data_IF_317932707559
#
_entry.id   IF_317932707559
#
_cell.length_a   1.000
_cell.length_b   1.000
_cell.length_c   1.000
_cell.angle_alpha   90.00
_cell.angle_beta   90.00
_cell.angle_gamma   90.00
#
_symmetry.space_group_name_H-M   'P 1'
#
loop_
_entity.id
_entity.type
_entity.pdbx_description
1 polymer ?
#
# COMPACT_ATOMS: atom_id res chain seq x y z
N UNK A 1 -28.66 14.37 -9.83
CA UNK A 1 -27.93 13.15 -9.44
C UNK A 1 -28.61 13.31 -8.49
N UNK A 2 -28.73 12.09 -7.46
CA UNK A 2 -29.42 12.17 -6.05
C UNK A 2 -27.57 11.81 -4.96
N UNK A 3 -28.41 12.75 -4.15
CA UNK A 3 -27.06 12.73 -3.03
C UNK A 3 -26.64 11.15 -1.97
N UNK A 4 -27.12 10.21 -2.71
CA UNK A 4 -27.14 8.82 -2.36
C UNK A 4 -25.73 8.13 -2.66
N UNK A 5 -25.86 8.83 -3.98
CA UNK A 5 -24.58 7.79 -5.28
C UNK A 5 -23.00 8.77 -4.56
N UNK A 6 -23.53 9.85 -4.17
CA UNK A 6 -21.70 10.75 -3.69
C UNK A 6 -21.67 10.34 -1.98
N UNK A 7 -22.25 9.68 -1.10
CA UNK A 7 -22.15 9.34 -0.36
C UNK A 7 -21.07 8.08 -0.13
N UNK A 8 -21.89 7.68 -1.51
CA UNK A 8 -21.32 5.64 -1.71
C UNK A 8 -20.10 6.22 -2.36
N UNK A 9 -19.70 7.16 -2.82
CA UNK A 9 -18.45 7.02 -3.79
C UNK A 9 -17.60 7.73 -2.44
N UNK A 10 -17.53 8.87 -1.72
CA UNK A 10 -16.52 9.32 -0.44
C UNK A 10 -16.35 8.02 0.27
N UNK A 11 -17.27 7.06 0.40
CA UNK A 11 -17.27 5.60 1.21
C UNK A 11 -16.50 4.49 0.54
N UNK A 12 -16.68 5.05 -0.93
CA UNK A 12 -15.68 3.79 -1.55
C UNK A 12 -14.32 3.99 -1.64
N UNK A 13 -13.85 5.55 -1.23
CA UNK A 13 -12.56 5.87 -1.38
C UNK A 13 -12.12 5.44 -0.24
N UNK A 14 -12.89 5.47 0.96
CA UNK A 14 -12.28 4.86 2.61
C UNK A 14 -12.14 3.45 2.51
N UNK A 15 -12.76 2.46 1.68
CA UNK A 15 -13.17 1.07 1.85
C UNK A 15 -12.43 0.40 0.45
N UNK A 16 -12.02 1.66 -0.59
CA UNK A 16 -11.43 0.18 -1.56
C UNK A 16 -10.45 -0.51 -1.15
N UNK A 17 -9.06 0.06 -0.19
CA UNK A 17 -8.41 -1.26 0.26
C UNK A 17 -8.63 -2.89 0.76
N UNK A 18 -10.21 -2.91 0.79
CA UNK A 18 -10.89 -3.95 0.99
C UNK A 18 -11.34 -5.21 0.03
N UNK A 19 -11.80 -4.31 -0.85
CA UNK A 19 -13.07 -4.77 -1.78
C UNK A 19 -11.92 -5.58 -2.89
N UNK A 20 -10.97 -5.02 -3.07
CA UNK A 20 -10.03 -5.38 -4.02
C UNK A 20 -9.08 -6.53 -3.45
N UNK A 21 -8.59 -6.95 -2.48
CA UNK A 21 -7.62 -7.60 -1.55
C UNK A 21 -8.38 -9.49 -2.05
N UNK A 22 -9.71 -8.80 -1.58
CA UNK A 22 -10.50 -10.28 -1.88
C UNK A 22 -10.63 -11.43 -3.06
N UNK A 23 -10.73 -10.76 -4.64
CA UNK A 23 -10.87 -11.23 -5.76
C UNK A 23 -9.36 -11.96 -6.39
N UNK A 24 -8.20 -11.34 -6.11
CA UNK A 24 -7.19 -11.92 -6.59
C UNK A 24 -6.40 -13.02 -6.09
N UNK A 25 -6.63 -13.19 -4.76
CA UNK A 25 -5.99 -14.83 -3.55
C UNK A 25 -6.79 -15.50 -3.90
N UNK A 26 -8.06 -15.49 -4.24
CA UNK A 26 -9.28 -16.39 -4.76
C UNK A 26 -8.37 -17.04 -6.20
N UNK A 27 -8.03 -16.31 -6.86
CA UNK A 27 -7.98 -16.60 -8.72
C UNK A 27 -6.65 -16.92 -8.64
N UNK A 28 -5.75 -16.87 -7.61
CA UNK A 28 -4.36 -17.76 -8.07
C UNK A 28 -4.33 -19.02 -6.93
N UNK A 29 -5.27 -18.99 -6.23
CA UNK A 29 -5.05 -20.13 -5.66
C UNK A 29 -5.33 -21.52 -6.26
N UNK A 30 -6.36 -21.30 -7.34
CA UNK A 30 -6.68 -22.33 -8.00
C UNK A 30 -5.82 -22.87 -9.12
N UNK A 31 -4.94 -22.04 -9.49
CA UNK A 31 -3.60 -22.29 -10.33
C UNK A 31 -2.59 -23.17 -9.64
N UNK A 32 -2.48 -22.83 -8.42
CA UNK A 32 -1.41 -23.62 -7.70
C UNK A 32 -1.98 -25.18 -6.81
N UNK A 33 -3.25 -24.84 -7.14
CA UNK A 33 -3.89 -26.43 -6.73
C UNK A 33 -3.73 -27.42 -7.90
N UNK A 34 -3.78 -27.31 -9.16
CA UNK A 34 -3.70 -28.20 -10.02
C UNK A 34 -1.90 -28.62 -10.76
N UNK A 35 -1.29 -28.25 -9.98
CA UNK A 35 0.36 -28.67 -10.39
C UNK A 35 0.86 -29.17 -9.27
N UNK A 36 0.13 -29.61 -8.16
CA UNK A 36 0.63 -30.64 -7.05
C UNK A 36 0.05 -31.90 -6.84
N UNK A 37 -0.04 -32.56 -7.87
CA UNK A 37 -1.04 -34.13 -7.95
C UNK A 37 0.24 -34.94 -8.55
N UNK A 38 1.26 -35.03 -8.39
CA UNK A 38 1.80 -36.32 -8.72
C UNK A 38 3.11 -36.46 -7.78
N UNK A 39 2.61 -37.24 -6.74
CA UNK A 39 4.01 -37.58 -5.87
C UNK A 39 3.61 -37.53 -4.06
N UNK A 40 3.12 -36.97 -3.64
CA UNK A 40 3.12 -37.33 -1.97
C UNK A 40 2.00 -37.89 -1.58
N UNK A 41 2.94 -39.29 -0.49
CA UNK A 41 2.19 -40.42 0.51
C UNK A 41 1.66 -39.69 1.93
N UNK A 42 0.68 -39.37 2.03
CA UNK A 42 0.57 -38.87 3.21
C UNK A 42 0.60 -39.40 5.07
N UNK A 43 1.08 -40.64 4.74
CA UNK A 43 0.44 -41.54 5.84
C UNK A 43 1.34 -41.34 6.85
N UNK A 44 2.19 -40.56 7.03
CA UNK A 44 3.50 -40.33 7.85
C UNK A 44 3.29 -39.27 8.94
N UNK A 45 2.47 -38.85 9.89
CA UNK A 45 2.66 -37.65 11.15
C UNK A 45 1.70 -37.32 11.62
N UNK A 46 1.38 -37.57 13.00
CA UNK A 46 0.12 -37.23 13.94
C UNK A 46 0.57 -35.74 14.38
N UNK A 47 -0.50 -34.95 14.02
CA UNK A 47 -1.07 -33.89 14.59
C UNK A 47 -1.01 -33.87 16.16
N UNK A 48 0.11 -33.00 16.53
CA UNK A 48 -0.67 -33.14 18.49
C UNK A 48 -1.17 -31.04 18.56
N UNK A 49 -1.99 -31.03 18.77
CA UNK A 49 -2.93 -29.68 18.53
C UNK A 49 -2.50 -29.01 20.21
N UNK A 50 -1.42 -28.13 20.24
CA UNK A 50 -0.74 -27.42 21.54
C UNK A 50 -1.69 -26.28 21.78
N UNK A 51 -2.88 -26.22 22.62
CA UNK A 51 -4.31 -25.63 23.00
C UNK A 51 -3.53 -24.42 23.22
N UNK A 52 -3.52 -22.72 23.12
CA UNK A 52 -3.61 -21.80 23.59
C UNK A 52 -4.88 -21.22 23.15
N UNK A 53 -6.20 -21.15 24.24
CA UNK A 53 -6.77 -20.65 24.71
C UNK A 53 -7.30 -19.44 23.55
N UNK A 54 -8.54 -19.41 22.70
CA UNK A 54 -9.80 -18.45 23.09
C UNK A 54 -10.85 -19.65 22.82
N UNK A 55 -11.85 -18.87 24.01
CA UNK A 55 -13.00 -19.58 24.42
C UNK A 55 -14.29 -19.84 22.65
N UNK A 56 -15.00 -20.81 22.29
CA UNK A 56 -15.75 -20.68 21.35
C UNK A 56 -16.89 -20.55 21.67
N UNK A 57 -17.95 -19.94 21.54
CA UNK A 57 -19.52 -19.54 22.16
C UNK A 57 -20.16 -19.83 21.04
N UNK A 58 -21.00 -21.25 21.34
CA UNK A 58 -22.33 -21.99 20.81
C UNK A 58 -23.32 -20.95 20.98
N UNK A 59 -24.46 -20.45 19.89
CA UNK A 59 -25.63 -20.29 20.08
C UNK A 59 -26.34 -20.96 20.40
N UNK A 60 -27.60 -21.23 21.02
CA UNK A 60 -28.35 -22.18 21.40
C UNK A 60 -29.36 -22.99 20.27
N UNK A 61 -29.64 -22.13 19.62
CA UNK A 61 -29.83 -22.62 18.21
C UNK A 61 -29.48 -24.23 17.70
N UNK A 62 -28.01 -24.00 17.72
CA UNK A 62 -27.21 -24.67 16.97
C UNK A 62 -26.83 -24.09 15.38
N UNK A 63 -26.81 -22.91 15.71
CA UNK A 63 -26.09 -22.37 14.36
C UNK A 63 -24.76 -22.15 14.79
N UNK A 64 -24.19 -21.86 13.25
CA UNK A 64 -22.27 -22.00 13.47
C UNK A 64 -21.79 -21.16 14.38
N UNK A 65 -20.99 -21.55 14.78
CA UNK A 65 -20.00 -20.32 16.25
C UNK A 65 -19.59 -19.77 15.52
N UNK A 66 -19.67 -18.20 16.42
CA UNK A 66 -19.27 -17.04 15.93
C UNK A 66 -18.53 -16.26 17.01
N UNK A 67 -17.26 -15.59 16.43
CA UNK A 67 -16.47 -15.08 16.53
C UNK A 67 -16.79 -14.22 18.27
N UNK A 68 -16.22 -14.10 19.35
CA UNK A 68 -16.24 -12.87 20.17
C UNK A 68 -15.97 -11.54 19.55
N UNK A 69 -15.40 -11.22 18.31
CA UNK A 69 -15.21 -9.72 17.93
C UNK A 69 -16.95 -9.76 17.39
N UNK A 70 -17.83 -11.12 16.52
CA UNK A 70 -18.63 -10.74 15.89
C UNK A 70 -19.78 -10.56 16.95
N UNK A 71 -20.09 -11.41 17.93
CA UNK A 71 -20.54 -10.98 19.22
C UNK A 71 -20.93 -9.30 19.55
N UNK A 72 -19.79 -9.16 19.73
CA UNK A 72 -19.37 -7.44 20.25
C UNK A 72 -19.92 -6.08 19.07
N UNK A 73 -19.69 -6.83 17.62
CA UNK A 73 -20.20 -5.66 16.53
C UNK A 73 -21.76 -5.41 16.73
N UNK A 74 -22.07 -7.18 16.59
CA UNK A 74 -23.70 -7.17 16.84
C UNK A 74 -24.38 -6.70 17.98
N UNK A 75 -23.83 -6.53 18.88
CA UNK A 75 -24.41 -6.12 20.01
C UNK A 75 -24.41 -4.44 20.21
N UNK A 76 -23.53 -4.32 19.73
CA UNK A 76 -23.23 -2.33 18.99
C UNK A 76 -24.01 -1.58 18.34
N UNK A 77 -24.67 -2.70 17.36
CA UNK A 77 -25.07 -2.22 16.12
C UNK A 77 -26.71 -2.86 16.46
N UNK A 78 -26.94 -3.74 17.67
CA UNK A 78 -27.96 -3.58 17.92
C UNK A 78 -28.72 -2.56 18.82
N UNK A 79 -27.34 -2.03 19.73
CA UNK A 79 -27.87 -0.87 20.46
C UNK A 79 -28.04 0.68 20.04
N UNK A 80 -27.34 0.92 18.66
CA UNK A 80 -27.68 2.02 17.96
C UNK A 80 -29.40 1.85 17.04
N UNK A 81 -29.69 0.36 17.12
CA UNK A 81 -30.70 0.60 16.50
C UNK A 81 -31.97 0.51 17.33
N UNK A 82 -31.91 0.34 18.83
CA UNK A 82 -32.87 0.90 19.52
C UNK A 82 -33.36 -0.41 19.75
N UNK A 83 -33.22 -1.88 19.25
CA UNK A 83 -33.80 -3.12 19.52
C UNK A 83 -33.62 -3.51 20.89
N UNK A 84 -34.69 -3.78 21.50
CA UNK A 84 -34.20 -4.40 22.91
C UNK A 84 -33.68 -5.87 22.97
N UNK A 85 -32.53 -5.80 23.41
CA UNK A 85 -31.45 -7.44 23.60
C UNK A 85 -32.43 -7.84 24.47
N UNK A 86 -33.00 -9.00 24.82
CA UNK A 86 -33.25 -9.87 26.10
C UNK A 86 -32.60 -10.59 25.68
N UNK A 87 -31.32 -11.04 26.58
CA UNK A 87 -30.28 -12.36 26.65
C UNK A 87 -29.78 -11.69 27.80
N UNK A 88 -29.92 -13.23 28.84
CA UNK A 88 -29.52 -13.93 30.02
C UNK A 88 -28.20 -14.60 29.53
N UNK A 89 -27.18 -13.73 30.20
CA UNK A 89 -26.18 -14.48 30.36
C UNK A 89 -25.95 -15.65 31.46
N UNK A 90 -25.07 -17.30 31.01
CA UNK A 90 -24.92 -17.95 31.84
C UNK A 90 -23.94 -18.52 31.32
N UNK A 91 -22.93 -18.93 32.07
CA UNK A 91 -21.50 -19.13 32.33
C UNK A 91 -21.56 -20.54 32.24
N UNK A 92 -20.58 -21.53 30.99
CA UNK A 92 -20.88 -23.05 31.03
C UNK A 92 -19.87 -23.77 32.10
N UNK A 93 -19.92 -23.20 33.28
CA UNK A 93 -19.61 -24.38 34.24
C UNK A 93 -20.74 -24.46 35.37
N UNK A 94 -21.72 -25.53 35.53
CA UNK A 94 -22.54 -25.80 36.31
C UNK A 94 -22.28 -26.02 37.58
N UNK A 95 -22.14 -24.91 37.79
CA UNK A 95 -21.40 -24.54 39.79
C UNK A 95 -22.40 -23.03 40.14
N UNK A 96 -23.49 -23.51 41.02
CA UNK A 96 -24.73 -23.07 41.83
C UNK A 96 -23.53 -21.60 42.07
N UNK A 97 -23.57 -20.04 41.83
CA UNK A 97 -23.18 -19.31 42.47
C UNK A 97 -23.82 -18.40 43.78
N UNK A 98 -23.46 -18.92 44.92
CA UNK A 98 -23.84 -19.07 46.30
C UNK A 98 -24.77 -17.70 46.26
N UNK A 99 -25.87 -17.65 47.25
CA UNK A 99 -27.13 -16.58 48.07
C UNK A 99 -26.52 -15.57 48.48
N UNK A 100 -26.54 -14.50 47.74
CA UNK A 100 -26.09 -12.81 48.88
C UNK A 100 -26.90 -13.28 49.32
N UNK A 101 -26.04 -12.24 50.98
CA UNK A 101 -26.95 -12.35 52.28
C UNK A 101 -28.06 -11.58 52.19
N UNK A 102 -28.64 -12.25 53.21
CA UNK A 102 -29.72 -11.67 53.66
C UNK A 102 -30.01 -10.54 54.26
N UNK A 103 -29.63 -9.13 54.04
CA UNK A 103 -29.49 -8.10 55.43
C UNK A 103 -29.37 -6.89 54.26
N UNK A 104 -30.77 -6.35 54.01
CA UNK A 104 -31.25 -5.13 53.94
C UNK A 104 -32.96 -5.48 54.02
N UNK A 105 -33.52 -6.06 54.87
CA UNK A 105 -34.91 -5.63 55.59
C UNK A 105 -35.07 -3.83 55.72
N UNK A 106 -35.61 -3.18 55.06
CA UNK A 106 -35.84 -1.55 55.24
C UNK A 106 -36.21 -0.67 53.74
N UNK A 107 -36.42 -0.97 53.42
CA UNK A 107 -37.28 0.44 52.34
C UNK A 107 -38.71 -0.23 52.11
N UNK A 108 -39.52 1.00 52.69
CA UNK A 108 -40.79 1.19 52.38
C UNK A 108 -41.23 1.03 50.73
N UNK A 109 -42.09 0.77 50.25
CA UNK A 109 -42.41 0.86 49.15
C UNK A 109 -43.10 2.18 49.19
N UNK A 110 -42.70 3.41 49.15
CA UNK A 110 -42.89 4.84 48.36
C UNK A 110 -42.97 4.70 46.99
N UNK A 111 -44.25 4.03 46.09
CA UNK A 111 -44.61 4.35 45.04
C UNK A 111 -44.69 6.00 44.73
N UNK A 112 -43.51 6.77 44.19
CA UNK A 112 -43.20 7.58 43.27
C UNK A 112 -42.21 7.53 42.57
N UNK A 113 -43.25 6.67 41.40
CA UNK A 113 -42.61 6.92 39.88
C UNK A 113 -43.31 8.15 39.74
N UNK A 114 -42.52 9.54 39.03
CA UNK A 114 -43.24 10.48 38.59
C UNK A 114 -43.12 9.89 36.77
N UNK A 115 -44.65 9.50 36.44
CA UNK A 115 -45.57 9.29 35.50
C UNK A 115 -45.03 9.21 34.10
N UNK A 116 -44.71 8.29 33.57
CA UNK A 116 -44.10 8.44 32.09
C UNK A 116 -44.34 9.13 30.78
N UNK A 117 -44.57 10.58 31.92
CA UNK A 117 -44.84 11.70 31.08
C UNK A 117 -44.45 12.58 30.16
N UNK A 118 -42.75 12.83 30.91
CA UNK A 118 -41.63 13.25 30.48
C UNK A 118 -40.46 12.26 29.67
N UNK A 119 -40.76 11.42 28.59
CA UNK A 119 -40.26 11.26 27.08
C UNK A 119 -40.29 12.24 26.53
N UNK A 120 -39.80 13.65 27.28
CA UNK A 120 -38.77 14.80 26.18
C UNK A 120 -38.39 13.50 24.73
N UNK A 121 -39.18 14.17 23.41
CA UNK A 121 -38.16 12.74 22.84
C UNK A 121 -37.34 13.00 22.78
N UNK A 122 -35.98 12.17 22.45
CA UNK A 122 -34.38 11.84 22.43
C UNK A 122 -34.36 12.56 20.73
N UNK A 123 -35.34 13.16 20.06
CA UNK A 123 -35.19 14.00 19.45
C UNK A 123 -35.10 15.98 19.77
N UNK A 124 -35.67 16.24 21.02
CA UNK A 124 -35.61 17.59 21.70
C UNK A 124 -34.28 17.59 22.56
N UNK A 125 -33.24 16.51 22.41
CA UNK A 125 -32.47 16.09 22.89
C UNK A 125 -30.86 16.85 22.18
N UNK A 126 -31.18 16.62 21.02
CA UNK A 126 -30.31 17.16 20.03
C UNK A 126 -30.75 18.42 19.69
N UNK A 127 -29.94 19.55 19.62
CA UNK A 127 -30.29 20.72 20.06
C UNK A 127 -29.89 20.77 18.16
N UNK A 128 -30.89 21.95 17.78
CA UNK A 128 -31.09 22.01 16.18
C UNK A 128 -29.87 22.72 15.37
N UNK A 129 -29.05 23.26 16.52
CA UNK A 129 -27.50 24.19 16.13
C UNK A 129 -26.79 22.69 15.76
N UNK A 130 -26.74 21.73 16.13
CA UNK A 130 -26.35 20.57 16.14
C UNK A 130 -25.87 20.12 14.37
N UNK A 131 -27.02 20.06 14.10
CA UNK A 131 -27.57 19.70 12.83
C UNK A 131 -27.15 20.87 11.51
N UNK A 132 -26.84 22.52 12.14
CA UNK A 132 -26.62 23.46 11.29
C UNK A 132 -25.52 23.70 11.15
N UNK A 133 -24.56 22.96 12.29
CA UNK A 133 -23.20 23.38 12.19
C UNK A 133 -22.36 21.80 11.81
N UNK A 134 -23.50 20.52 11.65
CA UNK A 134 -22.52 20.07 10.40
C UNK A 134 -22.42 20.41 9.58
N UNK A 135 -23.72 21.09 8.43
CA UNK A 135 -24.79 21.19 7.25
C UNK A 135 -23.35 22.49 7.12
N UNK A 136 -23.11 23.39 8.05
CA UNK A 136 -21.77 24.46 7.27
C UNK A 136 -20.99 24.03 6.88
N UNK A 137 -20.09 23.01 8.18
CA UNK A 137 -18.90 22.53 7.92
C UNK A 137 -18.99 21.50 6.60
N UNK A 138 -20.05 21.21 5.88
CA UNK A 138 -20.00 20.20 5.18
C UNK A 138 -20.08 21.29 3.88
N UNK A 139 -20.82 22.31 3.83
CA UNK A 139 -20.73 23.35 2.84
C UNK A 139 -19.64 24.24 2.70
N UNK A 140 -18.86 24.30 3.55
CA UNK A 140 -17.42 24.66 3.63
C UNK A 140 -16.74 23.52 2.95
N UNK A 141 -16.92 22.66 2.92
CA UNK A 141 -15.87 21.38 2.54
C UNK A 141 -15.87 21.38 0.55
N UNK A 142 -14.20 21.86 0.54
CA UNK A 142 -13.96 21.36 -1.50
C UNK A 142 -13.56 19.80 -1.59
N UNK A 143 -13.89 19.49 -2.46
CA UNK A 143 -13.30 18.03 -2.72
C UNK A 143 -13.13 18.03 -3.95
N UNK A 144 -11.60 17.90 -4.32
CA UNK A 144 -10.81 17.57 -5.59
C UNK A 144 -10.78 15.82 -5.90
N UNK A 145 -10.82 16.10 -6.88
CA UNK A 145 -10.59 13.90 -7.54
C UNK A 145 -10.19 15.21 -9.12
N UNK A 146 -8.85 13.87 -9.20
CA UNK A 146 -8.36 13.55 -9.99
C UNK A 146 -7.78 12.43 -11.09
N UNK A 147 -8.02 11.80 -12.36
CA UNK A 147 -6.77 10.93 -12.61
C UNK A 147 -6.00 11.34 -13.57
N UNK A 148 -4.50 10.76 -13.39
CA UNK A 148 -3.82 10.82 -14.17
C UNK A 148 -3.62 9.47 -15.01
N UNK A 149 -2.47 9.59 -15.75
CA UNK A 149 -2.09 9.06 -16.46
C UNK A 149 -0.66 9.35 -16.83
N UNK A 150 0.46 8.76 -16.15
CA UNK A 150 2.08 8.55 -15.84
C UNK A 150 2.80 7.66 -17.09
N UNK A 151 3.74 8.48 -17.79
CA UNK A 151 4.78 7.71 -18.53
C UNK A 151 5.47 7.38 -17.63
N UNK A 152 5.95 6.37 -17.19
CA UNK A 152 7.11 6.34 -16.20
C UNK A 152 8.24 5.75 -17.13
N UNK A 153 9.52 6.33 -16.56
CA UNK A 153 10.78 5.81 -17.14
C UNK A 153 11.02 5.56 -15.95
N UNK A 154 12.70 4.69 -15.64
CA UNK A 154 13.62 3.93 -14.66
C UNK A 154 13.34 2.67 -14.10
N UNK A 155 13.75 2.15 -13.11
CA UNK A 155 14.35 0.63 -12.69
C UNK A 155 14.20 0.31 -11.17
N UNK A 156 13.96 -0.98 -11.10
CA UNK A 156 14.31 -1.84 -9.89
C UNK A 156 15.64 -2.65 -9.70
N UNK A 157 15.91 -2.24 -9.12
CA UNK A 157 17.39 -2.73 -9.11
C UNK A 157 17.59 -3.35 -7.82
N UNK A 158 18.43 -4.89 -7.66
CA UNK A 158 18.70 -5.79 -6.27
C UNK A 158 20.08 -5.95 -6.33
N UNK A 159 20.83 -5.58 -5.74
CA UNK A 159 22.20 -6.09 -5.61
C UNK A 159 22.74 -7.03 -4.81
N UNK A 160 23.18 -7.51 -4.79
CA UNK A 160 24.05 -9.05 -3.47
C UNK A 160 25.66 -8.51 -3.40
N UNK A 161 25.94 -7.97 -2.13
CA UNK A 161 27.35 -7.34 -1.91
C UNK A 161 27.97 -8.37 -1.07
N UNK A 162 29.33 -9.30 -1.33
CA UNK A 162 29.97 -9.92 -0.65
C UNK A 162 30.61 -9.23 0.82
N UNK A 163 30.12 -9.47 1.87
CA UNK A 163 30.25 -9.10 2.83
C UNK A 163 32.07 -9.21 3.27
N UNK A 164 32.74 -10.17 2.64
CA UNK A 164 33.98 -10.67 2.82
C UNK A 164 35.17 -9.34 1.98
N UNK A 165 34.75 -9.38 0.82
CA UNK A 165 35.21 -8.28 -0.34
C UNK A 165 34.52 -7.19 -0.59
N UNK A 166 33.74 -6.32 -0.02
CA UNK A 166 32.82 -5.58 -0.42
C UNK A 166 32.46 -5.37 -1.26
N UNK A 167 32.90 -6.13 -2.65
CA UNK A 167 32.39 -6.35 -3.75
C UNK A 167 31.06 -6.29 -4.08
N UNK A 168 30.39 -6.00 -5.41
CA UNK A 168 28.86 -6.69 -5.76
C UNK A 168 29.01 -8.02 -6.36
N UNK A 169 28.36 -9.03 -6.11
CA UNK A 169 28.85 -10.22 -6.85
C UNK A 169 27.34 -10.90 -7.46
N UNK A 170 25.92 -10.39 -7.30
CA UNK A 170 25.25 -10.20 -8.36
C UNK A 170 24.22 -8.98 -8.43
N UNK A 171 23.40 -8.89 -9.61
CA UNK A 171 22.35 -7.51 -9.96
C UNK A 171 22.10 -7.66 -10.52
N UNK A 172 20.08 -7.51 -10.02
CA UNK A 172 18.93 -7.91 -11.17
C UNK A 172 18.70 -6.33 -11.34
N UNK A 173 18.41 -6.14 -12.65
CA UNK A 173 17.79 -4.86 -13.02
C UNK A 173 16.51 -5.29 -13.54
N UNK A 174 15.21 -4.45 -13.22
CA UNK A 174 13.90 -4.67 -13.44
C UNK A 174 13.54 -3.34 -14.14
N UNK A 175 13.35 -2.55 -15.67
CA UNK A 175 13.19 -1.91 -15.99
C UNK A 175 11.72 -1.18 -16.23
N UNK A 176 11.51 -0.25 -15.64
CA UNK A 176 9.84 0.59 -15.45
C UNK A 176 9.71 1.21 -16.75
N UNK A 177 8.22 0.75 -17.46
CA UNK A 177 8.06 1.51 -18.77
C UNK A 177 6.76 0.91 -19.19
N UNK A 178 6.26 2.02 -19.32
CA UNK A 178 4.58 1.91 -19.87
C UNK A 178 3.73 2.62 -19.51
N UNK A 179 2.83 2.48 -18.61
CA UNK A 179 1.70 3.28 -18.52
C UNK A 179 0.73 3.44 -16.97
N UNK A 180 0.92 4.29 -15.89
CA UNK A 180 0.46 4.25 -14.63
C UNK A 180 -0.63 4.87 -14.71
N UNK A 181 -1.95 4.66 -14.22
CA UNK A 181 -2.77 5.14 -14.37
C UNK A 181 -2.92 6.04 -12.37
N UNK A 182 -3.73 6.42 -12.10
CA UNK A 182 -3.60 7.27 -10.81
C UNK A 182 -4.72 7.94 -10.73
N UNK A 183 -5.30 7.71 -9.57
CA UNK A 183 -6.50 8.45 -8.45
C UNK A 183 -6.12 9.40 -7.89
N UNK A 184 -6.29 10.73 -7.74
CA UNK A 184 -6.08 11.76 -6.82
C UNK A 184 -7.30 12.16 -5.93
N UNK A 185 -7.45 12.11 -4.89
CA UNK A 185 -8.30 12.83 -3.88
C UNK A 185 -8.06 13.53 -2.75
N UNK A 186 -8.51 14.90 -2.98
CA UNK A 186 -8.18 15.85 -1.35
C UNK A 186 -9.74 16.41 -1.68
N UNK A 187 -9.46 16.11 -0.13
CA UNK A 187 -10.79 17.14 0.69
C UNK A 187 -9.88 18.81 1.47
N UNK A 188 -10.57 19.51 1.32
CA UNK A 188 -10.10 20.59 2.39
C UNK A 188 -11.60 20.55 3.44
N UNK A 189 -10.76 20.68 4.66
CA UNK A 189 -11.94 20.47 5.78
C UNK A 189 -11.77 22.16 6.18
N UNK A 190 -11.18 23.31 5.73
CA UNK A 190 -11.48 24.21 6.01
C UNK A 190 -10.10 24.88 5.45
N UNK A 191 -9.52 26.23 6.09
CA UNK A 191 -8.86 26.82 5.24
C UNK A 191 -7.59 26.86 5.31
N UNK A 192 -7.25 25.77 6.33
CA UNK A 192 -5.92 25.43 6.77
C UNK A 192 -5.46 24.15 6.49
N UNK A 193 -6.96 23.27 6.59
CA UNK A 193 -6.65 21.23 6.60
C UNK A 193 -7.04 21.11 5.46
N UNK A 194 -6.16 20.44 4.75
CA UNK A 194 -6.87 19.14 3.80
C UNK A 194 -6.58 17.97 4.39
N UNK A 195 -7.15 16.98 3.48
CA UNK A 195 -6.60 15.66 3.45
C UNK A 195 -6.94 14.97 1.88
N UNK A 196 -5.59 14.58 1.79
CA UNK A 196 -5.49 14.01 0.43
C UNK A 196 -5.07 12.70 0.35
N UNK A 197 -5.50 11.61 -0.55
CA UNK A 197 -4.74 10.43 -0.84
C UNK A 197 -4.87 10.67 -2.33
N UNK A 198 -4.01 9.26 -2.38
CA UNK A 198 -3.27 8.95 -4.28
C UNK A 198 -3.42 7.08 -3.94
N UNK A 199 -3.92 6.70 -4.95
CA UNK A 199 -3.63 5.41 -5.69
C UNK A 199 -3.29 5.41 -6.70
N UNK A 200 -2.17 4.32 -7.61
CA UNK A 200 -1.49 3.92 -8.68
C UNK A 200 -2.03 2.86 -8.76
N UNK A 201 -2.28 2.42 -10.24
CA UNK A 201 -1.52 1.05 -10.38
C UNK A 201 -0.64 1.20 -12.22
N UNK A 202 -0.17 -0.02 -12.28
CA UNK A 202 0.36 -0.06 -13.71
C UNK A 202 0.04 -0.70 -14.48
N UNK A 203 0.22 -1.05 -15.68
CA UNK A 203 -0.07 -2.09 -16.71
C UNK A 203 1.35 -1.72 -17.42
N UNK A 204 2.23 -2.39 -17.46
CA UNK A 204 3.82 -2.08 -18.06
C UNK A 204 3.58 -3.17 -19.27
N UNK A 205 3.99 -2.91 -20.21
CA UNK A 205 4.44 -3.94 -21.25
C UNK A 205 5.51 -4.91 -20.83
N UNK A 206 5.80 -5.96 -21.36
CA UNK A 206 6.59 -6.92 -21.40
C UNK A 206 8.44 -6.16 -21.51
N UNK A 207 9.65 -5.76 -20.94
CA UNK A 207 10.65 -5.12 -21.09
C UNK A 207 11.70 -6.47 -20.76
N UNK A 208 12.58 -6.09 -20.99
CA UNK A 208 13.89 -7.18 -21.26
C UNK A 208 14.37 -6.41 -19.80
N UNK A 209 14.57 -7.35 -18.91
CA UNK A 209 15.20 -7.23 -17.66
C UNK A 209 16.92 -7.90 -18.05
N UNK A 210 17.70 -7.74 -17.32
CA UNK A 210 19.12 -8.59 -16.91
C UNK A 210 19.21 -8.98 -15.52
N UNK A 211 20.40 -10.22 -15.95
CA UNK A 211 20.43 -10.44 -14.47
C UNK A 211 22.58 -10.83 -14.36
N UNK A 212 23.16 -10.02 -13.52
CA UNK A 212 24.49 -9.86 -13.89
C UNK A 212 25.30 -10.26 -12.70
N UNK A 213 26.11 -11.26 -12.74
CA UNK A 213 26.50 -11.94 -11.82
C UNK A 213 28.19 -12.06 -11.91
N UNK A 214 29.22 -11.27 -11.17
CA UNK A 214 30.51 -11.21 -10.81
C UNK A 214 31.32 -11.91 -10.02
N UNK A 215 32.35 -12.68 -10.57
CA UNK A 215 33.59 -13.18 -9.81
C UNK A 215 32.99 -14.94 -8.82
N UNK A 216 32.58 -15.67 -9.55
CA UNK A 216 31.74 -16.63 -8.80
C UNK A 216 32.30 -17.87 -9.98
N UNK A 217 32.40 -19.14 -9.17
CA UNK A 217 32.66 -20.63 -9.74
C UNK A 217 31.52 -20.86 -10.24
N UNK A 218 31.66 -21.29 -11.34
CA UNK A 218 30.51 -22.09 -12.37
C UNK A 218 30.51 -23.48 -12.86
N UNK A 219 29.92 -24.79 -12.53
CA UNK A 219 30.51 -25.98 -13.37
C UNK A 219 30.10 -25.83 -14.82
N UNK A 220 30.89 -25.62 -15.21
CA UNK A 220 31.02 -25.97 -17.13
C UNK A 220 31.49 -27.02 -17.58
N UNK A 221 30.96 -27.83 -18.48
CA UNK A 221 30.88 -29.34 -19.14
C UNK A 221 31.88 -30.24 -17.51
N UNK A 222 31.16 -30.52 -16.75
CA UNK A 222 31.69 -31.00 -15.90
C UNK A 222 32.72 -30.87 -15.11
N UNK A 223 33.75 -29.72 -15.10
CA UNK A 223 34.43 -28.80 -14.53
C UNK A 223 34.14 -27.51 -14.19
N UNK A 224 34.92 -27.02 -12.78
CA UNK A 224 34.56 -25.57 -12.10
C UNK A 224 35.54 -25.03 -12.83
N UNK A 225 34.66 -23.89 -13.38
CA UNK A 225 35.51 -22.81 -14.04
C UNK A 225 35.36 -21.37 -13.45
N UNK A 226 36.10 -20.48 -12.98
CA UNK A 226 36.61 -19.70 -12.82
C UNK A 226 35.52 -18.32 -13.75
N UNK A 227 34.17 -17.89 -13.78
CA UNK A 227 33.42 -16.78 -14.32
C UNK A 227 34.47 -15.48 -13.69
N UNK A 228 34.21 -13.99 -14.39
CA UNK A 228 34.75 -12.86 -13.64
C UNK A 228 33.91 -12.40 -13.83
N UNK A 229 32.67 -12.36 -14.95
CA UNK A 229 31.40 -11.85 -15.08
C UNK A 229 30.48 -12.80 -15.78
N UNK A 230 29.19 -12.95 -15.52
CA UNK A 230 28.19 -13.24 -16.31
C UNK A 230 27.23 -11.83 -16.79
N UNK A 231 25.97 -11.87 -17.77
CA UNK A 231 25.19 -11.27 -17.66
C UNK A 231 24.51 -12.34 -18.91
N UNK A 232 22.77 -12.27 -18.22
CA UNK A 232 21.68 -12.57 -19.27
C UNK A 232 20.96 -11.31 -19.13
N UNK A 233 20.14 -11.42 -20.35
CA UNK A 233 19.42 -10.71 -20.36
C UNK A 233 17.39 -11.21 -21.19
N UNK A 234 16.59 -11.02 -20.06
CA UNK A 234 15.07 -11.70 -21.00
C UNK A 234 14.07 -10.91 -20.96
N UNK A 235 12.70 -11.56 -21.06
CA UNK A 235 11.56 -10.60 -21.10
C UNK A 235 11.07 -11.10 -19.65
N UNK A 236 10.71 -9.62 -18.96
CA UNK A 236 10.73 -9.18 -17.98
C UNK A 236 8.41 -8.67 -17.83
N UNK A 237 8.33 -9.15 -17.20
CA UNK A 237 6.34 -8.89 -17.03
C UNK A 237 6.30 -7.96 -15.45
N UNK A 238 5.92 -7.07 -15.53
CA UNK A 238 6.11 -6.14 -14.17
C UNK A 238 4.66 -5.40 -13.96
N UNK A 239 4.42 -5.63 -12.72
CA UNK A 239 2.82 -4.37 -12.14
C UNK A 239 3.63 -4.01 -11.00
N UNK A 240 3.07 -2.57 -11.16
CA UNK A 240 3.78 -2.05 -9.66
C UNK A 240 2.33 -0.98 -9.17
N UNK A 241 1.87 -1.24 -7.84
CA UNK A 241 0.57 -0.43 -7.00
C UNK A 241 1.19 0.51 -6.09
N UNK A 242 0.78 1.87 -5.96
CA UNK A 242 1.26 2.57 -4.56
C UNK A 242 -0.07 3.22 -3.88
N UNK A 243 0.02 3.54 -3.02
CA UNK A 243 -1.05 4.29 -1.99
C UNK A 243 -0.22 5.20 -1.13
N UNK A 244 -0.62 6.52 -1.29
CA UNK A 244 -0.36 7.34 0.25
C UNK A 244 -1.65 8.06 0.76
N UNK A 245 -1.15 8.90 1.20
CA UNK A 245 -2.72 9.53 2.65
C UNK A 245 -2.16 10.59 3.45
N UNK A 246 -1.82 11.50 3.29
CA UNK A 246 -1.54 13.04 3.81
C UNK A 246 -2.31 14.15 4.49
N UNK A 247 -1.92 14.46 5.75
CA UNK A 247 -2.85 15.33 6.12
C UNK A 247 -2.09 16.68 6.43
N UNK A 248 -2.60 17.60 5.28
CA UNK A 248 -1.78 18.72 5.06
C UNK A 248 -2.05 20.02 5.99
N UNK A 249 -1.57 20.94 6.45
CA UNK A 249 -1.41 22.02 6.82
C UNK A 249 -1.34 23.28 6.52
N UNK A 250 -2.13 24.21 6.42
CA UNK A 250 -1.18 25.41 5.47
C UNK A 250 -0.88 26.48 6.81
N UNK A 251 0.61 26.48 6.62
CA UNK A 251 1.47 27.61 7.51
C UNK A 251 0.98 28.86 6.89
N UNK A 252 1.16 29.17 5.37
CA UNK A 252 0.88 30.33 4.80
C UNK A 252 0.10 30.31 3.80
N UNK A 253 -0.48 31.48 3.71
CA UNK A 253 -1.70 31.70 2.43
C UNK A 253 -1.14 33.35 2.34
N UNK A 254 -0.12 34.14 0.87
CA UNK A 254 0.04 35.29 0.49
C UNK A 254 -1.12 35.71 -0.65
N UNK A 255 -1.59 36.37 -0.33
CA UNK A 255 -2.50 36.62 -1.58
C UNK A 255 -1.71 37.78 -2.03
N UNK A 256 -2.56 38.39 -3.19
CA UNK A 256 -1.73 39.60 -4.51
C UNK A 256 -1.05 40.67 -3.85
N UNK A 257 -1.74 41.22 -2.58
CA UNK A 257 -1.88 42.30 -1.84
C UNK A 257 -0.38 42.22 -0.45
N UNK A 258 -0.24 40.87 -0.35
CA UNK A 258 0.77 40.38 0.26
C UNK A 258 2.01 40.29 0.00
N UNK A 259 2.37 40.04 -1.58
CA UNK A 259 3.13 39.79 -2.35
C UNK A 259 3.99 40.87 -2.60
N UNK A 260 5.60 40.85 -2.62
CA UNK A 260 5.61 42.33 -3.08
C UNK A 260 5.64 42.47 -4.66
N UNK A 261 5.33 43.56 -5.18
CA UNK A 261 4.98 44.30 -6.24
C UNK A 261 5.60 43.75 -7.44
N UNK A 262 6.96 43.80 -7.60
CA UNK A 262 8.09 43.67 -8.35
C UNK A 262 7.98 41.81 -8.93
N UNK A 263 8.03 41.14 -7.99
CA UNK A 263 7.70 40.00 -8.05
C UNK A 263 6.70 39.53 -8.58
N UNK A 264 5.72 39.73 -7.92
CA UNK A 264 4.70 39.37 -8.72
C UNK A 264 4.06 40.06 -9.98
N UNK A 265 4.44 41.18 -9.98
CA UNK A 265 4.49 41.85 -11.75
C UNK A 265 5.35 41.02 -12.79
N UNK A 266 6.43 40.48 -12.38
CA UNK A 266 7.43 39.76 -12.93
C UNK A 266 6.81 38.25 -13.00
N UNK A 267 6.17 37.37 -11.91
CA UNK A 267 5.77 36.02 -12.52
C UNK A 267 4.22 36.37 -12.47
N UNK A 268 3.88 37.27 -12.33
CA UNK A 268 2.28 37.36 -12.63
C UNK A 268 1.58 36.48 -11.49
N UNK A 269 2.00 36.69 -9.91
CA UNK A 269 1.40 35.92 -9.29
C UNK A 269 0.02 36.30 -8.19
N UNK A 270 -0.79 35.63 -8.32
CA UNK A 270 -2.11 36.05 -7.27
C UNK A 270 -2.50 35.88 -6.18
N UNK A 271 -1.45 34.44 -5.89
CA UNK A 271 -1.82 33.86 -4.53
C UNK A 271 -0.91 32.87 -4.66
N UNK A 272 -0.29 32.62 -3.54
CA UNK A 272 1.01 31.59 -3.32
C UNK A 272 0.98 30.85 -1.82
N UNK A 273 0.60 29.60 -1.30
CA UNK A 273 0.45 29.22 -0.05
C UNK A 273 1.57 28.09 0.21
N UNK A 274 1.98 27.34 1.27
CA UNK A 274 3.12 26.74 1.75
C UNK A 274 1.76 25.83 3.08
N UNK A 275 2.15 24.76 2.57
CA UNK A 275 1.90 23.48 2.97
C UNK A 275 2.50 22.62 3.58
N UNK A 276 2.68 22.29 5.20
CA UNK A 276 3.65 20.94 5.31
C UNK A 276 2.59 19.79 5.45
N UNK A 277 2.74 18.98 5.42
CA UNK A 277 2.04 17.34 5.91
C UNK A 277 2.86 16.39 6.09
N UNK A 278 2.23 15.38 6.36
CA UNK A 278 2.53 14.13 7.22
C UNK A 278 1.52 12.68 6.76
N UNK A 279 1.89 12.20 6.49
CA UNK A 279 1.55 11.03 5.94
C UNK A 279 1.86 9.22 6.16
N UNK A 280 1.41 8.69 5.00
CA UNK A 280 1.82 7.20 4.97
C UNK A 280 1.93 7.11 3.67
N UNK A 281 3.05 6.28 3.35
CA UNK A 281 2.91 5.47 1.86
C UNK A 281 2.93 4.05 1.75
N UNK A 282 2.61 3.49 0.72
CA UNK A 282 2.88 2.21 0.39
C UNK A 282 3.25 2.21 -1.14
N UNK A 283 3.99 1.68 -1.45
CA UNK A 283 4.19 0.91 -3.12
C UNK A 283 4.64 -0.80 -2.93
N UNK A 284 4.42 -1.51 -3.76
CA UNK A 284 4.24 -2.40 -4.03
C UNK A 284 4.87 -2.63 -5.68
N UNK A 285 5.87 -3.68 -5.82
CA UNK A 285 6.51 -4.27 -7.45
C UNK A 285 6.37 -5.76 -6.96
N UNK A 286 6.06 -6.24 -8.29
CA UNK A 286 6.11 -7.74 -8.77
C UNK A 286 6.82 -7.62 -10.23
N UNK A 287 7.92 -8.20 -10.49
CA UNK A 287 8.65 -8.68 -11.57
C UNK A 287 8.56 -10.09 -11.50
N UNK A 288 8.72 -10.51 -13.17
CA UNK A 288 8.17 -11.81 -13.47
C UNK A 288 9.25 -11.75 -14.92
N UNK A 289 10.06 -12.95 -14.60
CA UNK A 289 11.45 -13.34 -15.73
C UNK A 289 10.72 -14.06 -16.24
N UNK A 290 10.70 -14.35 -17.66
CA UNK A 290 10.48 -15.32 -18.30
C UNK A 290 11.51 -15.78 -19.53
N UNK A 291 11.51 -17.07 -19.93
CA UNK A 291 11.78 -17.33 -21.12
C UNK A 291 11.07 -16.50 -22.25
N UNK A 292 12.85 -16.74 -23.32
CA UNK A 292 13.62 -17.07 -23.72
C UNK A 292 14.62 -15.99 -22.95
N UNK A 293 16.06 -16.27 -22.61
CA UNK A 293 16.90 -15.73 -22.61
C UNK A 293 17.43 -14.81 -24.06
N UNK A 294 17.21 -14.26 -24.21
CA UNK A 294 17.90 -12.47 -25.42
C UNK A 294 19.11 -12.64 -25.45
N UNK A 295 19.90 -12.69 -25.00
CA UNK A 295 21.41 -12.46 -24.32
C UNK A 295 21.77 -13.86 -22.91
N UNK A 296 22.94 -13.89 -23.86
CA UNK A 296 23.89 -14.84 -22.74
C UNK A 296 25.46 -14.42 -23.09
N UNK A 297 26.35 -13.24 -22.01
CA UNK A 297 27.60 -12.80 -22.15
C UNK A 297 28.32 -13.22 -20.99
N UNK A 298 29.19 -13.84 -20.94
CA UNK A 298 30.34 -14.16 -20.07
C UNK A 298 31.60 -13.50 -20.39
N UNK A 299 32.40 -12.95 -19.30
CA UNK A 299 33.56 -12.89 -19.05
C UNK A 299 34.37 -13.89 -18.61
N UNK A 300 35.39 -14.33 -19.49
CA UNK A 300 36.32 -15.70 -18.84
C UNK A 300 38.00 -15.91 -18.86
N UNK A 301 38.71 -15.64 -18.08
CA UNK A 301 39.99 -15.66 -18.71
C UNK A 301 40.49 -14.80 -19.56
N UNK A 302 39.89 -13.49 -19.37
CA UNK A 302 40.42 -12.54 -20.15
C UNK A 302 39.71 -12.30 -21.46
N UNK A 303 38.62 -13.03 -21.71
CA UNK A 303 37.84 -13.30 -22.71
C UNK A 303 36.62 -13.09 -23.16
N UNK A 304 36.02 -12.35 -24.00
CA UNK A 304 34.31 -12.10 -23.93
C UNK A 304 34.25 -13.49 -24.54
N UNK A 305 33.22 -14.13 -24.15
CA UNK A 305 31.98 -14.75 -24.95
C UNK A 305 30.70 -15.26 -25.01
N UNK A 306 30.08 -15.28 -26.01
CA UNK A 306 28.88 -14.62 -26.04
C UNK A 306 28.46 -16.55 -26.57
N UNK A 307 26.72 -16.82 -26.32
CA UNK A 307 26.38 -17.70 -26.45
C UNK A 307 25.32 -17.54 -27.77
N UNK A 308 26.08 -18.64 -29.35
CA UNK A 308 26.00 -18.14 -30.60
C UNK A 308 24.47 -19.06 -30.20
N UNK A 309 23.10 -18.92 -31.02
CA UNK A 309 22.05 -19.50 -31.63
C UNK A 309 20.75 -19.07 -30.33
N UNK A 310 21.32 -17.95 -30.06
CA UNK A 310 19.96 -17.44 -29.04
C UNK A 310 18.76 -17.02 -30.33
N UNK A 311 17.20 -17.35 -29.02
CA UNK A 311 16.84 -17.42 -28.19
C UNK A 311 17.43 -18.78 -27.24
N UNK A 312 17.58 -18.61 -26.27
CA UNK A 312 18.08 -20.23 -24.97
C UNK A 312 16.36 -20.48 -24.65
N UNK A 313 15.67 -21.94 -24.47
CA UNK A 313 14.32 -22.11 -23.59
C UNK A 313 15.07 -22.84 -22.53
N UNK A 314 15.50 -22.31 -21.09
CA UNK A 314 15.90 -22.91 -19.94
C UNK A 314 14.54 -23.45 -19.13
N UNK A 315 13.53 -23.36 -19.41
CA UNK A 315 12.63 -23.29 -18.70
C UNK A 315 12.12 -21.78 -17.40
N UNK A 316 12.65 -20.79 -17.66
CA UNK A 316 12.66 -19.32 -16.91
C UNK A 316 11.55 -19.24 -16.60
N UNK A 317 11.09 -19.37 -15.53
CA UNK A 317 9.48 -18.64 -14.48
C UNK A 317 9.86 -18.39 -13.36
N UNK A 318 10.42 -17.34 -13.28
CA UNK A 318 10.67 -16.99 -11.64
C UNK A 318 10.55 -15.59 -11.51
N UNK A 319 10.11 -15.26 -10.02
CA UNK A 319 9.52 -13.87 -9.82
C UNK A 319 10.21 -13.45 -8.40
N UNK A 320 9.70 -12.39 -8.35
CA UNK A 320 10.26 -11.11 -7.49
C UNK A 320 9.52 -9.97 -7.17
N UNK A 321 9.33 -9.91 -5.76
CA UNK A 321 7.71 -8.76 -4.79
C UNK A 321 8.44 -8.52 -4.57
N UNK A 322 8.62 -6.85 -4.02
CA UNK A 322 9.26 -5.84 -3.19
C UNK A 322 7.67 -5.24 -2.46
N UNK A 323 7.72 -4.74 -1.59
CA UNK A 323 7.10 -3.85 -0.79
C UNK A 323 7.90 -2.76 0.01
N UNK A 324 7.59 -1.10 -0.21
CA UNK A 324 7.75 -0.32 0.77
C UNK A 324 6.74 -0.08 1.03
N UNK A 325 7.23 0.45 2.41
CA UNK A 325 6.15 1.15 3.14
C UNK A 325 6.33 1.83 4.39
N UNK A 326 5.72 2.51 5.00
CA UNK A 326 5.96 3.59 5.82
C UNK A 326 5.65 5.03 6.03
N UNK A 327 5.79 5.60 6.95
CA UNK A 327 5.49 7.15 7.10
C UNK A 327 6.38 8.40 6.71
N UNK A 328 5.54 9.22 6.24
CA UNK A 328 6.07 10.24 5.14
C UNK A 328 5.48 11.70 5.76
N UNK A 329 6.74 12.59 5.50
CA UNK A 329 6.55 14.19 5.60
C UNK A 329 7.21 14.60 4.61
N UNK A 330 6.39 16.26 4.55
CA UNK A 330 7.09 17.06 3.27
C UNK A 330 6.46 18.06 2.85
N UNK A 331 6.51 19.01 2.15
CA UNK A 331 6.58 20.63 1.86
C UNK A 331 5.41 20.57 0.48
N UNK A 332 4.87 21.26 0.39
CA UNK A 332 3.42 21.25 -0.57
C UNK A 332 3.92 23.02 -0.65
N UNK A 333 4.25 23.17 -2.27
CA UNK A 333 4.06 24.87 -2.34
C UNK A 333 3.41 25.13 -3.64
N UNK A 334 1.76 25.86 -3.56
CA UNK A 334 0.80 26.23 -4.60
C UNK A 334 0.62 27.21 -4.94
N UNK A 335 0.85 27.73 -6.01
CA UNK A 335 1.30 29.07 -7.01
C UNK A 335 -0.30 29.26 -7.67
N UNK A 336 -0.82 30.10 -7.70
CA UNK A 336 -1.49 30.78 -8.91
C UNK A 336 -1.20 32.25 -9.24
N UNK A 337 -1.26 31.79 -10.89
CA UNK A 337 -0.67 32.64 -11.70
C UNK A 337 -2.27 33.49 -12.07
N UNK A 338 -2.91 32.87 -12.21
CA UNK A 338 -4.47 33.55 -12.76
C UNK A 338 -5.45 33.07 -12.20
N UNK A 339 -6.65 32.87 -12.24
CA UNK A 339 -7.91 32.92 -11.92
C UNK A 339 -7.72 31.03 -12.85
N UNK A 340 -6.96 31.02 -13.69
CA UNK A 340 -6.96 29.43 -14.73
C UNK A 340 -5.64 29.17 -13.82
N UNK A 341 -4.86 29.29 -14.79
CA UNK A 341 -3.43 28.66 -14.69
C UNK A 341 -2.89 28.48 -12.83
N UNK A 342 -2.52 27.38 -12.40
CA UNK A 342 -2.16 27.17 -11.01
C UNK A 342 -0.68 25.83 -11.15
N UNK A 343 -0.17 26.32 -10.26
CA UNK A 343 0.88 25.09 -10.17
C UNK A 343 0.91 24.75 -8.61
N UNK A 344 1.31 23.59 -8.83
CA UNK A 344 2.07 22.75 -7.34
C UNK A 344 3.28 22.45 -7.31
N UNK A 345 4.02 22.60 -6.79
CA UNK A 345 5.22 21.84 -6.18
C UNK A 345 5.32 21.22 -4.70
N UNK A 346 5.68 19.84 -4.73
CA UNK A 346 5.90 19.10 -3.88
C UNK A 346 6.99 18.37 -3.50
N UNK A 347 7.73 18.07 -2.05
CA UNK A 347 8.89 17.31 -2.02
C UNK A 347 8.08 16.62 -0.74
N UNK A 348 8.67 15.23 -0.63
CA UNK A 348 8.12 14.33 0.80
C UNK A 348 9.59 13.88 0.69
N UNK A 349 9.56 13.34 2.26
CA UNK A 349 11.17 12.15 2.75
C UNK A 349 10.02 10.89 3.17
N UNK A 350 10.29 10.11 2.92
CA UNK A 350 10.17 8.79 3.24
C UNK A 350 10.81 7.79 4.35
N UNK A 351 10.21 6.96 5.80
CA UNK A 351 11.13 6.13 6.23
C UNK A 351 10.28 5.25 5.93
N UNK A 352 11.05 4.10 5.54
CA UNK A 352 10.56 2.55 4.58
C UNK A 352 11.29 1.60 5.67
N UNK A 353 10.03 0.41 6.01
CA UNK A 353 10.57 -0.86 6.22
C UNK A 353 10.28 -1.20 4.66
N UNK A 354 10.79 -2.38 4.46
CA UNK A 354 11.25 -3.10 2.69
C UNK A 354 11.01 -4.16 3.28
N UNK A 355 9.69 -5.25 2.66
CA UNK A 355 9.82 -6.40 2.53
C UNK A 355 9.77 -7.35 1.21
N UNK A 356 10.53 -8.22 0.98
CA UNK A 356 10.76 -8.43 -0.87
C UNK A 356 10.68 -10.38 -0.37
N UNK A 357 9.90 -11.54 -1.39
CA UNK A 357 10.13 -12.68 -1.57
C UNK A 357 9.76 -12.74 -2.73
N UNK A 358 10.88 -14.12 -3.20
CA UNK A 358 10.86 -14.15 -4.67
C UNK A 358 11.12 -16.00 -4.67
N UNK A 359 10.92 -16.38 -5.69
CA UNK A 359 11.19 -17.58 -6.52
C UNK A 359 11.94 -17.33 -7.69
N UNK A 360 13.19 -18.44 -7.06
CA UNK A 360 13.68 -18.79 -8.69
C UNK A 360 13.68 -20.37 -9.10
N UNK A 361 12.86 -20.39 -10.36
CA UNK A 361 12.22 -21.35 -10.27
C UNK A 361 13.74 -22.25 -10.61
N UNK A 362 14.61 -22.51 -11.55
CA UNK A 362 15.77 -23.09 -12.35
C UNK A 362 16.73 -23.71 -11.09
N UNK A 363 16.46 -23.32 -9.20
CA UNK A 363 17.45 -23.43 -8.25
C UNK A 363 16.34 -24.12 -7.61
N UNK A 364 14.75 -24.35 -7.82
CA UNK A 364 14.14 -24.25 -6.94
C UNK A 364 14.36 -23.73 -5.56
N UNK A 365 14.52 -22.41 -5.19
CA UNK A 365 14.79 -21.85 -4.20
C UNK A 365 13.75 -20.61 -4.27
N UNK A 366 13.22 -20.67 -2.63
CA UNK A 366 12.05 -19.31 -2.17
C UNK A 366 13.02 -18.85 -0.95
N UNK A 367 12.93 -17.62 -1.45
CA UNK A 367 13.53 -16.55 -0.24
C UNK A 367 12.19 -15.35 0.03
N UNK A 368 12.74 -15.15 1.37
CA UNK A 368 12.18 -13.82 2.10
C UNK A 368 13.54 -12.81 2.53
N UNK A 369 13.16 -11.61 2.48
CA UNK A 369 13.89 -10.65 2.47
C UNK A 369 13.63 -9.73 2.97
N UNK A 370 13.61 -8.47 4.65
CA UNK A 370 13.34 -7.71 4.90
C UNK A 370 14.28 -7.08 5.52
N UNK A 371 14.42 -5.46 5.46
CA UNK A 371 15.21 -4.28 5.90
C UNK A 371 14.35 -3.25 6.57
N UNK A 372 14.87 -2.72 7.46
CA UNK A 372 14.52 -1.37 8.35
C UNK A 372 15.25 -0.69 7.73
N UNK A 373 15.07 0.85 7.54
CA UNK A 373 15.89 2.04 8.04
C UNK A 373 16.16 2.21 6.63
N UNK A 374 15.10 2.16 5.35
CA UNK A 374 14.87 2.79 3.72
C UNK A 374 14.61 4.34 3.82
N UNK A 375 14.70 4.15 3.07
CA UNK A 375 13.83 6.00 3.01
C UNK A 375 13.60 5.97 0.78
N UNK A 376 12.77 7.43 1.01
CA UNK A 376 12.03 7.58 -0.02
C UNK A 376 12.17 8.61 -0.62
N UNK A 377 12.29 9.56 -1.58
CA UNK A 377 12.64 11.01 -1.96
C UNK A 377 11.40 11.18 -2.95
N UNK A 378 10.37 11.49 -2.72
CA UNK A 378 9.29 12.08 -3.59
C UNK A 378 9.47 13.36 -4.21
N UNK A 379 9.14 14.11 -5.78
CA UNK A 379 9.06 15.13 -6.07
C UNK A 379 8.50 15.34 -7.00
N UNK A 380 7.65 15.93 -7.17
CA UNK A 380 6.19 16.58 -8.34
C UNK A 380 6.65 18.14 -8.75
N UNK A 381 6.38 18.05 -9.76
CA UNK A 381 5.74 19.26 -10.38
C UNK A 381 4.48 19.39 -11.02
N UNK A 382 3.68 20.36 -10.93
CA UNK A 382 2.59 20.34 -11.15
C UNK A 382 2.00 21.29 -12.25
N UNK A 383 1.43 21.66 -12.81
CA UNK A 383 0.36 22.62 -14.26
C UNK A 383 -0.80 22.43 -14.44
N UNK A 384 -1.44 23.16 -14.03
CA UNK A 384 -2.77 23.05 -14.12
C UNK A 384 -3.49 24.40 -15.13
N UNK A 385 -4.28 23.87 -15.57
CA UNK A 385 -5.19 25.11 -16.30
C UNK A 385 -6.89 24.50 -16.23
N UNK A 386 -7.27 25.56 -15.32
CA UNK A 386 -8.85 25.74 -15.17
C UNK A 386 -9.57 25.91 -16.40
N UNK A 387 -10.62 25.04 -16.53
CA UNK A 387 -11.92 25.39 -17.76
C UNK A 387 -12.76 25.88 -17.83
N UNK A 388 -13.37 25.61 -16.58
CA UNK A 388 -14.16 25.94 -15.86
C UNK A 388 -13.78 26.21 -14.08
N UNK A 389 -14.80 26.60 -13.30
CA UNK A 389 -14.75 26.65 -12.15
C UNK A 389 -14.86 25.24 -11.32
N UNK A 390 -15.08 24.25 -11.84
CA UNK A 390 -15.32 22.70 -11.82
C UNK A 390 -14.09 22.02 -12.13
N UNK A 391 -13.62 22.55 -13.35
CA UNK A 391 -12.66 20.89 -14.52
C UNK A 391 -11.76 21.89 -14.36
N UNK A 392 -10.37 21.03 -14.85
CA UNK A 392 -9.19 21.25 -14.58
C UNK A 392 -8.54 20.27 -15.86
N UNK A 393 -7.20 21.01 -16.62
CA UNK A 393 -6.14 19.59 -17.17
C UNK A 393 -5.31 20.36 -16.64
N UNK A 394 -4.43 18.77 -16.19
CA UNK A 394 -2.94 19.48 -16.08
C UNK A 394 -1.63 18.69 -16.51
N UNK A 395 -0.56 19.12 -16.57
CA UNK A 395 0.41 18.60 -16.38
C UNK A 395 1.78 18.22 -15.08
N UNK A 396 1.97 17.18 -15.46
CA UNK A 396 3.13 16.99 -13.99
C UNK A 396 4.13 16.24 -14.70
N UNK A 397 5.53 16.98 -13.59
CA UNK A 397 6.55 15.29 -13.56
C UNK A 397 6.95 15.04 -12.46
N UNK A 398 6.95 13.60 -11.87
CA UNK A 398 6.93 12.85 -10.90
C UNK A 398 8.50 12.42 -11.05
N UNK A 399 8.62 12.51 -9.80
CA UNK A 399 9.92 11.46 -9.66
C UNK A 399 9.81 10.94 -8.07
N UNK A 400 10.53 9.72 -7.94
CA UNK A 400 10.66 8.26 -6.76
C UNK A 400 11.48 8.15 -6.68
N UNK A 401 12.52 8.04 -5.52
CA UNK A 401 13.68 7.38 -5.37
C UNK A 401 13.39 6.61 -4.20
N UNK A 402 13.18 5.20 -4.57
CA UNK A 402 12.91 4.33 -3.04
C UNK A 402 14.38 3.23 -2.88
N UNK A 403 15.54 3.45 -1.25
CA UNK A 403 15.91 2.75 -1.28
C UNK A 403 16.10 1.99 0.15
N UNK A 404 16.54 1.14 -0.02
CA UNK A 404 16.86 0.24 1.36
C UNK A 404 18.28 -0.24 0.96
N UNK A 405 19.15 0.34 1.74
CA UNK A 405 20.81 0.02 1.83
C UNK A 405 21.14 -1.55 2.06
N UNK A 406 20.55 -2.15 3.02
CA UNK A 406 20.76 -3.30 3.72
C UNK A 406 19.15 -4.08 3.92
N UNK A 407 18.62 -5.30 3.28
CA UNK A 407 17.64 -6.09 3.90
C UNK A 407 18.68 -7.63 4.16
N UNK A 408 17.97 -8.29 5.29
CA UNK A 408 18.17 -9.44 5.81
C UNK A 408 17.44 -10.89 4.88
N UNK A 409 18.17 -11.70 3.79
CA UNK A 409 17.55 -12.67 3.47
C UNK A 409 17.42 -14.11 4.10
N UNK A 410 16.21 -14.54 4.29
CA UNK A 410 15.98 -16.20 4.92
C UNK A 410 15.67 -16.99 3.11
N UNK A 411 15.60 -17.85 3.46
CA UNK A 411 15.06 -18.77 1.78
C UNK A 411 15.29 -20.35 2.34
N UNK A 412 14.87 -21.30 1.31
CA UNK A 412 14.80 -22.91 1.40
C UNK A 412 15.44 -22.74 -0.19
N UNK A 413 16.02 -23.78 0.07
CA UNK A 413 16.98 -24.26 -1.43
C UNK A 413 16.50 -26.17 -1.12
N UNK A 414 16.57 -26.60 -1.91
CA UNK A 414 16.12 -28.43 -1.57
C UNK A 414 17.80 -28.89 -1.62
N UNK A 415 17.97 -28.92 -0.05
CA UNK A 415 19.32 -29.32 0.44
C UNK A 415 19.99 -28.36 0.99
N UNK A 416 19.73 -27.19 0.96
CA UNK A 416 20.31 -26.57 1.77
C UNK A 416 19.23 -24.99 2.57
N UNK A 417 19.39 -24.81 3.85
CA UNK A 417 18.38 -24.04 4.47
C UNK A 417 19.43 -22.27 4.57
N UNK A 418 18.95 -21.51 4.04
CA UNK A 418 19.70 -20.36 4.27
C UNK A 418 19.26 -19.47 5.18
N UNK A 419 20.30 -18.97 6.30
CA UNK A 419 20.01 -18.56 7.33
C UNK A 419 20.30 -17.12 7.16
N UNK A 420 20.27 -16.28 8.09
CA UNK A 420 20.22 -14.73 8.53
C UNK A 420 21.40 -14.22 7.96
N UNK A 421 22.50 -14.91 7.29
CA UNK A 421 23.71 -14.24 7.24
C UNK A 421 23.98 -13.72 6.27
N UNK A 422 22.99 -13.89 4.83
CA UNK A 422 23.28 -13.35 3.61
C UNK A 422 22.15 -12.23 3.75
N UNK A 423 23.48 -10.54 3.13
CA UNK A 423 23.25 -9.26 3.58
C UNK A 423 22.99 -9.04 2.13
N UNK A 424 21.43 -8.82 1.54
CA UNK A 424 21.06 -7.92 0.58
C UNK A 424 21.46 -6.92 0.57
N UNK A 425 22.10 -6.18 -0.90
CA UNK A 425 22.17 -4.55 -0.39
C UNK A 425 22.00 -3.46 -1.76
N UNK A 426 21.71 -2.14 -1.57
CA UNK A 426 21.76 -1.34 -2.38
C UNK A 426 19.71 -1.97 -3.51
N UNK A 427 18.36 -2.43 -2.28
CA UNK A 427 17.34 -2.66 -3.04
C UNK A 427 17.23 -1.11 -3.52
N UNK A 428 16.74 -0.71 -4.56
CA UNK A 428 16.47 0.68 -4.80
C UNK A 428 15.18 0.47 -5.91
N UNK A 429 14.35 1.42 -6.01
CA UNK A 429 13.36 1.34 -6.97
C UNK A 429 13.14 3.46 -7.67
N UNK A 430 13.69 3.46 -8.98
CA UNK A 430 13.33 4.43 -9.32
C UNK A 430 12.33 4.37 -10.59
N UNK A 431 11.76 5.59 -10.32
CA UNK A 431 11.09 6.04 -11.05
C UNK A 431 10.38 7.51 -11.57
N UNK A 432 10.65 7.66 -12.99
CA UNK A 432 9.90 9.55 -12.81
C UNK A 432 9.71 9.40 -14.07
N UNK A 433 9.12 10.45 -14.76
CA UNK A 433 8.27 10.67 -16.25
C UNK A 433 7.12 11.71 -16.13
N UNK A 434 6.64 11.99 -17.43
CA UNK A 434 5.69 13.07 -17.34
C UNK A 434 4.17 12.44 -17.23
N UNK A 435 3.25 12.81 -16.23
CA UNK A 435 1.76 12.48 -16.05
C UNK A 435 0.69 13.94 -16.84
N UNK A 436 -0.11 13.19 -17.51
CA UNK A 436 -1.34 14.03 -17.96
C UNK A 436 -2.41 13.84 -16.97
N UNK A 437 -3.08 14.87 -16.26
CA UNK A 437 -4.05 15.17 -15.34
C UNK A 437 -5.52 15.67 -15.81
N UNK A 438 -6.76 14.95 -15.73
CA UNK A 438 -8.19 15.29 -15.69
C UNK A 438 -8.42 15.36 -14.14
N UNK A 439 -9.43 16.49 -13.89
CA UNK A 439 -9.71 16.78 -13.00
C UNK A 439 -11.17 17.38 -12.36
N UNK A 440 -11.79 17.79 -11.27
CA UNK A 440 -13.12 17.88 -10.96
C UNK A 440 -12.93 18.16 -9.53
N UNK A 441 -13.46 19.64 -9.30
CA UNK A 441 -13.70 20.51 -8.06
C UNK A 441 -14.77 20.48 -7.93
N UNK A 442 -15.75 20.33 -6.54
CA UNK A 442 -16.67 20.29 -5.83
C UNK A 442 -16.72 21.52 -4.74
#
# INVERSE_FOLDING_TARGET
MSKKILLFSAVALLFLPEAVFSQDSKRNENHLAEGFAQGYNPNEYELVPEIIGEGVYQNRDGSRPVSLRDAKINYALNKLEGTPVAGKVSSGDGKNIETLPDNVKGYKNESNYPSQNNIASYKDMYPASRGRVIKKALDDMVFEVSFSYMIPYGEQKFSIISETSGRKISELTYPIKGGIFIVNGEVNLGPKISVGGRYGSSNFRSTTCSDEDWGFWAMHNGAPEYIDYQITEQKCESNMEFFDINLYYRLYKWNKEDINKDVRDFFEIDEVSLDVFAGYQEQSGTYRMKDPFTEYKRYVNGAWWQLDGLPLYAGLDSFYKIKYKGPRAGLRLEGALNKRLFSRLSFAYSWLETNARGWWNLRDYSFWQEGDGGYAINFNIEAFYRLNPNWFLGMAFVYTDYRQDEMKESGTQPGFDYTDADIVRDVNCRIYGPAFQVGFMW
#
